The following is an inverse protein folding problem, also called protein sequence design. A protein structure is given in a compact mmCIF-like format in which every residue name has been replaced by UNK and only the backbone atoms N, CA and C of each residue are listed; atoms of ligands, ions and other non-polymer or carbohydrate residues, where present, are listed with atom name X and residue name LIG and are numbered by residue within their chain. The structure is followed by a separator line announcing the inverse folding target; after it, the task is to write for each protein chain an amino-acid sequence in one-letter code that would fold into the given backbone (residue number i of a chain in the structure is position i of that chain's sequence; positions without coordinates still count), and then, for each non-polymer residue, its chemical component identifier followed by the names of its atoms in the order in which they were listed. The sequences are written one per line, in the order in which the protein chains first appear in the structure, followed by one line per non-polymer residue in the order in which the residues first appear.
data_IF_239775507979
#
_entry.id   IF_239775507979
#
_cell.length_a   1.000
_cell.length_b   1.000
_cell.length_c   1.000
_cell.angle_alpha   90.00
_cell.angle_beta   90.00
_cell.angle_gamma   90.00
#
_symmetry.space_group_name_H-M   'P 1'
#
loop_
_entity.id
_entity.type
_entity.pdbx_description
1 polymer ?
#
# COMPACT_ATOMS: atom_id res chain seq x y z
N UNK A 1 1.14 -16.77 7.62
CA UNK A 1 2.51 -16.23 7.62
C UNK A 1 3.46 -16.62 7.07
N UNK A 2 3.94 -15.99 6.93
CA UNK A 2 5.67 -16.47 6.23
C UNK A 2 5.48 -17.56 4.44
N UNK A 3 4.23 -16.75 4.28
CA UNK A 3 4.35 -17.59 2.68
C UNK A 3 5.08 -16.62 1.69
N UNK A 4 5.97 -15.87 2.26
CA UNK A 4 6.54 -14.61 1.35
C UNK A 4 5.65 -13.85 0.13
N UNK A 5 4.23 -13.20 0.63
CA UNK A 5 3.36 -12.52 0.23
C UNK A 5 4.33 -11.28 0.58
N UNK A 6 4.87 -10.42 1.50
CA UNK A 6 5.78 -9.18 1.82
C UNK A 6 6.78 -9.25 1.00
N UNK A 7 7.34 -10.28 0.90
CA UNK A 7 8.71 -10.50 -0.04
C UNK A 7 8.00 -9.94 -1.54
N UNK A 8 7.02 -10.76 -1.94
CA UNK A 8 6.66 -10.58 -3.28
C UNK A 8 6.38 -8.95 -3.84
N UNK A 9 5.42 -8.61 -2.81
CA UNK A 9 4.76 -6.93 -2.69
C UNK A 9 6.02 -6.60 -3.01
N UNK A 10 7.13 -6.12 -2.39
CA UNK A 10 8.44 -5.69 -2.43
C UNK A 10 9.13 -5.42 -3.73
N UNK A 11 9.40 -6.73 -4.74
CA UNK A 11 9.67 -6.39 -5.39
C UNK A 11 9.24 -5.54 -6.57
N UNK A 12 8.43 -5.72 -6.41
CA UNK A 12 7.49 -4.59 -7.33
C UNK A 12 8.04 -3.01 -7.34
N UNK A 13 8.82 -2.50 -6.49
CA UNK A 13 9.04 -1.21 -5.91
C UNK A 13 10.91 -1.22 -5.63
N UNK A 14 11.53 -2.28 -6.10
CA UNK A 14 12.91 -2.62 -5.61
C UNK A 14 13.37 -2.47 -4.22
N UNK A 15 12.41 -2.93 -3.29
CA UNK A 15 12.45 -2.59 -2.17
C UNK A 15 13.60 -3.67 -1.28
N UNK A 16 13.73 -4.88 -2.12
CA UNK A 16 14.46 -5.91 -1.55
C UNK A 16 15.82 -5.84 -2.28
N UNK A 17 16.27 -4.75 -2.75
CA UNK A 17 17.56 -4.52 -3.42
C UNK A 17 18.87 -4.60 -2.04
N UNK A 18 17.73 -3.70 -1.11
CA UNK A 18 18.88 -3.75 0.01
C UNK A 18 19.30 -4.87 0.83
N UNK A 19 18.78 -6.10 0.36
CA UNK A 19 18.81 -7.85 0.92
C UNK A 19 19.68 -8.51 -0.17
N UNK A 20 21.11 -8.45 0.81
CA UNK A 20 22.34 -9.23 -0.38
C UNK A 20 21.68 -10.88 -0.95
N UNK A 21 21.00 -11.13 -0.18
CA UNK A 21 20.64 -12.18 -0.35
C UNK A 21 19.79 -12.87 -1.02
N UNK A 22 18.57 -11.67 -0.93
CA UNK A 22 17.73 -11.42 -2.37
C UNK A 22 18.01 -11.63 -3.90
N UNK A 23 17.12 -12.63 -4.57
CA UNK A 23 17.84 -12.92 -5.93
C UNK A 23 15.94 -12.09 -6.92
N UNK A 24 16.06 -11.37 -7.73
CA UNK A 24 14.98 -11.40 -8.49
C UNK A 24 14.80 -11.99 -9.47
N UNK A 25 13.99 -12.46 -10.02
CA UNK A 25 14.37 -13.41 -11.36
C UNK A 25 12.69 -13.29 -12.10
N UNK A 26 12.87 -12.99 -13.73
CA UNK A 26 11.65 -12.74 -14.42
C UNK A 26 11.31 -11.33 -14.91
N UNK A 27 10.41 -11.37 -15.16
CA UNK A 27 10.10 -9.71 -15.55
C UNK A 27 8.54 -9.24 -14.53
N UNK A 28 9.11 -7.48 -14.25
CA UNK A 28 7.96 -7.43 -13.66
C UNK A 28 8.17 -5.82 -14.15
N UNK A 29 6.39 -5.60 -14.76
CA UNK A 29 6.50 -4.32 -15.45
C UNK A 29 4.93 -3.34 -15.44
N UNK A 30 5.64 -1.92 -15.46
CA UNK A 30 4.56 -1.14 -14.72
C UNK A 30 4.53 -0.30 -16.13
N UNK A 31 3.09 -0.13 -16.91
CA UNK A 31 2.80 0.18 -17.52
C UNK A 31 4.26 0.36 -19.15
N UNK A 32 4.50 -0.40 -18.66
CA UNK A 32 5.64 -0.94 -20.52
C UNK A 32 7.02 -0.44 -20.01
N UNK A 33 7.10 -0.25 -18.55
CA UNK A 33 8.48 -0.36 -17.94
C UNK A 33 9.04 -1.85 -17.02
N UNK A 34 10.02 -2.11 -17.88
CA UNK A 34 10.66 -3.69 -16.83
C UNK A 34 10.99 -2.78 -15.25
N UNK A 35 10.57 -3.07 -14.48
CA UNK A 35 10.99 -2.82 -12.91
C UNK A 35 12.59 -3.01 -12.84
N UNK A 36 13.24 -4.15 -13.04
CA UNK A 36 14.42 -4.72 -12.65
C UNK A 36 15.17 -4.69 -13.93
N UNK A 37 14.86 -3.75 -14.95
CA UNK A 37 16.21 -2.97 -15.70
C UNK A 37 17.31 -2.29 -14.57
N UNK A 38 18.58 -2.97 -15.01
CA UNK A 38 19.73 -2.04 -14.43
C UNK A 38 19.78 -0.54 -14.73
N UNK A 39 19.22 -0.40 -15.67
CA UNK A 39 19.53 1.04 -15.77
C UNK A 39 18.24 2.01 -15.49
N UNK A 40 17.33 1.50 -14.89
CA UNK A 40 16.47 2.03 -14.54
C UNK A 40 16.75 2.74 -13.24
N UNK A 41 16.35 4.07 -12.97
CA UNK A 41 16.21 4.91 -11.96
C UNK A 41 15.22 4.67 -10.52
N UNK A 42 15.69 4.14 -9.27
CA UNK A 42 15.14 3.06 -8.64
C UNK A 42 14.05 4.15 -7.81
N UNK A 43 14.77 5.67 -7.80
CA UNK A 43 14.15 6.87 -7.11
C UNK A 43 12.75 7.09 -7.91
N UNK A 44 13.07 7.40 -9.00
CA UNK A 44 12.18 7.71 -10.42
C UNK A 44 10.88 6.59 -9.89
N UNK A 45 11.42 4.85 -10.35
CA UNK A 45 10.32 4.33 -9.73
C UNK A 45 9.74 4.33 -8.73
N UNK A 46 10.24 4.32 -7.24
CA UNK A 46 9.52 4.87 -5.75
C UNK A 46 8.79 5.71 -6.01
N UNK A 47 9.09 7.01 -6.80
CA UNK A 47 7.97 8.30 -6.98
C UNK A 47 6.09 7.68 -7.38
N UNK A 48 6.72 6.83 -8.77
CA UNK A 48 5.61 5.94 -9.39
C UNK A 48 4.77 4.77 -8.41
N UNK A 49 5.31 4.32 -7.77
CA UNK A 49 5.20 3.25 -6.58
C UNK A 49 5.61 3.13 -5.55
N UNK A 50 4.03 3.93 -4.36
CA UNK A 50 3.98 3.87 -3.41
C UNK A 50 3.75 2.85 -2.74
N UNK A 51 4.34 2.88 -1.55
CA UNK A 51 4.31 1.64 -0.58
C UNK A 51 4.13 2.43 1.11
N UNK A 52 2.97 1.24 1.44
CA UNK A 52 2.54 1.84 2.48
C UNK A 52 2.75 0.24 3.48
N UNK A 53 3.18 0.10 4.85
CA UNK A 53 3.94 -0.63 5.47
C UNK A 53 2.65 -1.56 6.72
N UNK A 54 3.01 -2.70 6.80
CA UNK A 54 1.93 -3.57 7.85
C UNK A 54 1.95 -2.78 9.28
N UNK A 55 2.85 -2.30 9.36
CA UNK A 55 2.95 -1.06 10.90
C UNK A 55 3.06 0.15 10.38
N UNK A 56 2.09 1.15 10.94
CA UNK A 56 2.66 2.65 11.02
C UNK A 56 3.89 3.41 10.82
N UNK A 57 4.35 3.59 10.35
CA UNK A 57 5.81 4.54 9.89
C UNK A 57 5.88 5.78 9.43
N UNK A 58 5.39 6.63 10.60
CA UNK A 58 5.33 8.13 10.31
C UNK A 58 6.50 8.15 10.71
N UNK A 59 7.17 9.04 9.82
CA UNK A 59 8.59 10.18 10.34
C UNK A 59 8.44 10.70 11.60
N UNK A 60 9.47 10.76 12.46
CA UNK A 60 9.57 11.85 13.65
C UNK A 60 9.50 13.09 12.87
N UNK A 61 8.93 13.64 12.46
CA UNK A 61 8.06 15.08 12.16
C UNK A 61 7.48 15.24 11.98
N UNK A 62 6.88 16.32 11.70
CA UNK A 62 5.33 17.16 11.75
C UNK A 62 4.51 16.44 10.76
N UNK A 63 2.87 16.35 11.27
CA UNK A 63 2.16 15.92 9.89
C UNK A 63 2.26 16.21 8.86
N UNK A 64 2.41 18.21 8.76
CA UNK A 64 2.75 18.77 7.52
C UNK A 64 3.77 17.91 6.77
N UNK A 65 5.02 17.83 7.71
CA UNK A 65 5.92 17.42 7.23
C UNK A 65 5.82 16.13 6.52
N UNK A 66 5.46 14.89 7.35
CA UNK A 66 5.11 13.74 6.78
C UNK A 66 4.67 13.57 5.59
N UNK A 67 3.67 14.49 4.71
CA UNK A 67 3.20 14.30 3.75
C UNK A 67 4.02 15.28 2.44
N UNK A 68 4.64 16.73 3.28
CA UNK A 68 5.25 17.64 2.05
C UNK A 68 6.54 16.93 2.05
N UNK A 69 7.15 15.90 2.47
CA UNK A 69 8.58 16.00 2.37
C UNK A 69 8.70 15.20 1.03
N UNK A 70 7.90 14.24 0.45
CA UNK A 70 7.47 13.58 -0.59
C UNK A 70 7.93 14.36 -2.50
N UNK A 71 6.69 15.46 -2.27
CA UNK A 71 6.42 17.02 -3.11
C UNK A 71 7.77 17.54 -2.99
N UNK A 72 8.56 17.79 -1.76
CA UNK A 72 9.86 18.19 -1.65
C UNK A 72 11.06 18.40 -2.55
N UNK A 73 11.49 16.63 -1.75
CA UNK A 73 12.67 15.94 -2.90
C UNK A 73 12.68 15.26 -4.16
N UNK A 74 11.20 15.86 -4.44
CA UNK A 74 10.92 14.88 -5.90
C UNK A 74 10.51 16.76 -6.76
N UNK A 75 11.37 17.51 -6.38
CA UNK A 75 11.36 19.23 -6.78
C UNK A 75 9.50 19.46 -7.48
N UNK A 76 8.79 19.11 -6.74
CA UNK A 76 7.43 19.20 -6.43
C UNK A 76 7.22 20.31 -5.31
N UNK A 77 6.31 21.41 -5.81
CA UNK A 77 6.27 22.36 -4.72
C UNK A 77 7.46 23.31 -4.45
N UNK A 78 7.93 24.11 -4.93
CA UNK A 78 8.72 25.48 -5.29
C UNK A 78 8.43 25.98 -4.56
N UNK A 79 6.72 26.59 -3.75
CA UNK A 79 6.30 27.07 -3.26
C UNK A 79 5.76 26.86 -1.50
N UNK A 80 5.83 27.44 -0.92
CA UNK A 80 5.05 27.07 0.47
C UNK A 80 3.48 27.27 0.29
N UNK A 81 3.03 27.63 -0.69
CA UNK A 81 1.76 27.74 -0.71
C UNK A 81 0.77 26.24 -1.93
N UNK A 82 2.44 25.97 -2.83
CA UNK A 82 1.94 24.63 -3.07
C UNK A 82 2.09 23.30 -2.01
N UNK A 83 3.19 23.62 -1.18
CA UNK A 83 3.22 22.47 -0.89
C UNK A 83 1.61 22.28 0.25
N UNK A 84 1.58 23.51 1.02
CA UNK A 84 0.30 23.30 1.75
C UNK A 84 -1.29 22.79 0.66
N UNK A 85 -0.91 23.18 -0.66
CA UNK A 85 -2.02 22.45 -1.59
C UNK A 85 -1.77 20.91 -1.22
N UNK A 86 -0.81 20.62 -2.02
CA UNK A 86 -0.17 18.71 -1.61
C UNK A 86 -0.71 18.06 -0.57
N UNK A 87 0.10 19.08 1.06
CA UNK A 87 -0.45 18.38 2.03
C UNK A 87 -1.95 18.16 2.48
N UNK A 88 -2.89 19.18 2.16
CA UNK A 88 -4.10 19.58 2.21
C UNK A 88 -5.09 18.72 1.58
N UNK A 89 -4.69 18.37 -0.32
CA UNK A 89 -5.14 17.64 -0.57
C UNK A 89 -5.01 16.35 -0.35
N UNK A 90 -3.62 15.57 -0.15
CA UNK A 90 -3.52 14.40 0.39
C UNK A 90 -3.80 14.35 1.76
N UNK A 91 -4.21 14.75 2.59
CA UNK A 91 -4.98 14.48 3.94
C UNK A 91 -6.59 14.48 3.77
N UNK A 92 -7.28 15.29 2.88
CA UNK A 92 -8.67 15.31 2.44
C UNK A 92 -8.62 13.28 2.04
N UNK A 93 -8.02 13.32 0.64
CA UNK A 93 -7.96 11.81 -0.02
C UNK A 93 -7.57 11.16 1.13
N UNK A 94 -7.16 11.08 2.33
CA UNK A 94 -6.75 10.05 3.17
C UNK A 94 -7.81 9.45 4.25
N UNK A 95 -8.73 10.80 3.95
CA UNK A 95 -10.23 10.77 5.35
C UNK A 95 -9.53 11.21 6.31
N UNK A 96 -8.20 12.34 6.40
CA UNK A 96 -7.63 12.57 7.28
C UNK A 96 -7.93 14.36 7.93
N UNK A 97 -7.96 14.82 7.15
CA UNK A 97 -8.07 16.17 7.25
C UNK A 97 -8.72 17.08 8.17
N UNK A 98 -10.21 16.49 8.79
CA UNK A 98 -11.08 17.22 9.23
C UNK A 98 -10.39 17.19 10.47
N UNK A 99 -9.76 15.45 10.59
CA UNK A 99 -9.24 15.10 12.30
C UNK A 99 -7.98 15.78 12.66
N UNK A 100 -7.28 16.72 12.07
CA UNK A 100 -5.65 16.94 12.03
C UNK A 100 -5.40 18.94 11.59
N UNK A 101 -6.56 19.16 10.30
CA UNK A 101 -6.18 20.11 9.88
C UNK A 101 -5.62 21.60 11.33
N UNK A 102 -6.05 21.69 12.15
CA UNK A 102 -6.16 22.50 13.47
C UNK A 102 -4.47 22.45 13.70
N UNK A 103 -3.69 21.18 13.99
CA UNK A 103 -2.79 20.61 14.61
C UNK A 103 -1.74 20.53 13.63
N UNK A 104 -1.44 20.38 12.28
CA UNK A 104 -0.62 20.11 11.39
C UNK A 104 0.80 20.33 11.93
N UNK A 105 1.25 21.02 13.12
CA UNK A 105 2.62 20.97 13.18
C UNK A 105 3.06 19.93 14.38
N UNK A 106 1.73 19.45 15.13
CA UNK A 106 2.07 18.31 15.74
C UNK A 106 2.53 16.74 15.18
N UNK A 107 4.00 16.23 16.17
CA UNK A 107 4.52 14.71 15.54
C UNK A 107 3.50 14.03 14.88
N UNK A 108 3.52 13.37 13.77
CA UNK A 108 3.09 12.30 13.53
C UNK A 108 2.73 11.19 14.06
N UNK A 109 3.27 11.10 14.89
CA UNK A 109 3.83 10.07 15.52
C UNK A 109 2.53 10.19 16.94
N UNK A 110 2.59 11.27 17.01
CA UNK A 110 1.26 11.66 18.45
C UNK A 110 -0.37 10.85 18.09
N UNK A 111 -0.33 10.73 16.69
CA UNK A 111 -1.74 10.20 16.53
C UNK A 111 -1.90 8.33 16.99
N UNK A 112 -3.38 8.47 16.94
CA UNK A 112 -3.74 6.90 17.02
C UNK A 112 -3.56 6.24 15.80
N UNK A 113 -3.17 5.07 16.28
CA UNK A 113 -2.70 4.01 15.26
C UNK A 113 -3.44 4.02 13.65
N UNK A 114 -4.96 4.39 13.61
CA UNK A 114 -5.69 4.75 12.55
C UNK A 114 -4.96 5.51 11.73
N UNK A 115 -5.21 6.74 12.79
CA UNK A 115 -4.87 8.01 12.34
C UNK A 115 -3.33 7.92 11.44
N UNK A 116 -2.24 7.26 12.12
CA UNK A 116 -1.16 7.35 11.43
C UNK A 116 -0.92 6.04 10.78
N UNK A 117 -1.79 5.06 10.10
CA UNK A 117 -1.67 4.39 9.13
C UNK A 117 -2.31 5.52 7.83
N UNK A 118 -3.23 6.21 8.26
CA UNK A 118 -4.03 7.06 7.30
C UNK A 118 -2.83 8.31 7.06
N UNK A 119 -2.32 8.43 8.10
CA UNK A 119 -1.25 9.41 7.62
C UNK A 119 -0.03 8.51 6.88
N UNK A 120 0.49 7.52 6.83
CA UNK A 120 1.21 6.58 5.78
C UNK A 120 0.65 6.79 4.71
N UNK A 121 -0.68 6.66 4.76
CA UNK A 121 -1.42 6.59 3.11
C UNK A 121 -1.64 7.81 2.66
N UNK A 122 -1.67 8.77 3.48
CA UNK A 122 -1.57 10.32 2.49
C UNK A 122 0.02 10.59 1.99
N UNK A 123 0.72 10.33 2.82
CA UNK A 123 2.10 10.57 2.40
C UNK A 123 2.72 9.90 1.21
N UNK A 124 2.29 8.35 0.85
CA UNK A 124 2.34 7.51 -0.10
C UNK A 124 1.81 8.45 -1.48
N UNK A 125 0.29 8.86 -1.04
CA UNK A 125 -0.36 9.51 -2.42
C UNK A 125 0.19 10.93 -2.52
N UNK A 126 1.45 11.35 -1.85
CA UNK A 126 1.57 13.18 -1.74
C UNK A 126 2.24 13.24 -3.24
N UNK A 127 2.88 11.89 -3.93
CA UNK A 127 3.56 12.36 -4.71
C UNK A 127 2.94 11.87 -5.78
N UNK A 128 1.48 11.27 -5.91
CA UNK A 128 0.94 10.93 -6.74
C UNK A 128 1.23 10.13 -8.00
N UNK A 129 1.37 8.63 -6.87
CA UNK A 129 2.12 7.45 -8.12
C UNK A 129 0.92 7.11 -8.24
N UNK A 130 1.34 5.92 -9.75
CA UNK A 130 0.62 5.56 -10.30
C UNK A 130 0.02 4.12 -10.17
N UNK A 131 0.57 3.10 -8.52
CA UNK A 131 0.45 2.48 -8.36
C UNK A 131 1.05 2.10 -6.34
N UNK A 132 0.19 1.82 -5.46
CA UNK A 132 -0.20 1.67 -4.20
C UNK A 132 0.06 0.59 -3.78
N UNK A 133 1.37 0.26 -2.63
CA UNK A 133 1.21 -0.94 -2.44
C UNK A 133 1.06 -1.09 -1.58
N UNK A 134 0.56 -1.99 -0.86
CA UNK A 134 -0.26 -2.23 0.84
C UNK A 134 -0.23 -3.65 1.46
N UNK A 135 1.11 -3.46 2.37
CA UNK A 135 1.16 -4.53 2.66
C UNK A 135 0.72 -5.00 4.70
N UNK A 136 -0.33 -5.78 4.43
CA UNK A 136 -1.49 -5.98 5.22
C UNK A 136 -1.76 -4.65 6.09
N UNK A 137 -2.22 -3.47 5.21
CA UNK A 137 -2.65 -2.30 6.10
C UNK A 137 -3.95 -1.95 7.13
N UNK A 138 -4.36 -3.26 7.25
CA UNK A 138 -5.30 -3.29 8.65
C UNK A 138 -5.03 -4.37 9.88
N UNK A 139 -3.71 -5.22 9.63
CA UNK A 139 -3.64 -5.77 10.43
C UNK A 139 -3.35 -5.38 12.40
N UNK A 140 -2.99 -4.75 12.39
CA UNK A 140 -2.58 -3.87 13.27
C UNK A 140 -3.57 -2.80 14.00
N UNK A 141 -4.70 -3.07 13.39
CA UNK A 141 -6.28 -2.21 14.11
C UNK A 141 -7.12 -2.14 14.09
N UNK A 142 -7.85 -1.58 15.70
CA UNK A 142 -8.88 -2.17 15.93
C UNK A 142 -10.30 -2.05 15.01
N UNK A 143 -11.74 -2.83 14.58
CA UNK A 143 -12.59 -2.84 13.82
C UNK A 143 -12.97 -1.73 12.76
N UNK A 144 -13.19 -0.42 14.09
CA UNK A 144 -13.21 1.04 13.61
C UNK A 144 -12.65 1.65 12.61
N UNK A 145 -11.14 1.71 12.98
CA UNK A 145 -10.53 1.86 12.33
C UNK A 145 -9.93 1.28 10.88
N UNK A 146 -10.09 -0.07 10.77
CA UNK A 146 -9.94 -1.19 9.82
C UNK A 146 -11.19 -0.62 8.79
N UNK A 147 -12.59 -0.15 9.25
CA UNK A 147 -13.37 -0.50 8.36
C UNK A 147 -13.03 1.41 7.75
N UNK A 148 -12.80 2.22 8.48
CA UNK A 148 -12.23 3.63 7.38
C UNK A 148 -11.04 3.20 6.96
N UNK A 149 -10.06 2.88 6.85
CA UNK A 149 -9.18 2.17 5.71
C UNK A 149 -10.17 1.09 4.69
N UNK A 150 -10.55 0.66 4.82
CA UNK A 150 -11.71 0.17 3.71
C UNK A 150 -12.42 0.24 2.58
N UNK A 151 -12.71 1.45 3.73
CA UNK A 151 -13.75 2.65 2.88
C UNK A 151 -12.45 3.41 2.15
N UNK A 152 -11.54 3.75 2.63
CA UNK A 152 -10.45 5.04 1.77
C UNK A 152 -9.70 4.31 0.96
N UNK A 153 -9.30 2.73 0.66
CA UNK A 153 -9.45 1.74 -0.30
C UNK A 153 -9.67 1.91 -1.43
N UNK A 154 -11.55 1.50 -0.96
CA UNK A 154 -12.56 1.76 -2.48
C UNK A 154 -12.69 3.24 -2.95
N UNK A 155 -12.24 4.70 -2.03
CA UNK A 155 -12.18 5.58 -3.12
C UNK A 155 -10.58 5.68 -3.39
N UNK A 156 -9.88 5.01 -3.31
CA UNK A 156 -8.49 5.66 -3.81
C UNK A 156 -8.32 4.44 -5.03
N UNK A 157 -9.13 3.20 -5.12
CA UNK A 157 -8.85 2.62 -6.37
C UNK A 157 -9.49 2.97 -7.67
N UNK A 158 -10.49 4.09 -7.55
CA UNK A 158 -11.05 4.88 -8.04
C UNK A 158 -9.81 5.72 -8.99
N UNK A 159 -8.24 6.05 -8.42
CA UNK A 159 -7.71 6.72 -9.35
C UNK A 159 -6.36 5.76 -9.22
N UNK A 160 -6.21 4.91 -8.68
CA UNK A 160 -5.06 4.36 -8.21
C UNK A 160 -5.24 2.99 -8.54
N UNK A 161 -4.06 2.37 -8.95
CA UNK A 161 -3.82 0.98 -9.48
C UNK A 161 -3.15 0.15 -7.51
N UNK A 162 -4.18 -0.43 -7.14
CA UNK A 162 -3.79 -0.89 -5.44
C UNK A 162 -3.76 -2.47 -5.96
N UNK A 163 -1.80 -2.68 -5.05
CA UNK A 163 -1.82 -4.15 -5.02
C UNK A 163 -1.91 -4.54 -3.30
N UNK A 164 -2.82 -4.70 -2.92
CA UNK A 164 -2.95 -5.28 -1.01
C UNK A 164 -2.06 -6.49 -0.89
N UNK A 165 -1.44 -6.43 0.13
CA UNK A 165 -1.28 -8.07 0.61
C UNK A 165 -2.27 -7.84 1.91
N UNK A 166 -2.97 -9.32 2.06
CA UNK A 166 -3.48 -9.59 3.56
C UNK A 166 -3.57 -11.38 4.00
N UNK A 167 -3.79 -11.31 5.25
CA UNK A 167 -4.44 -12.57 5.87
C UNK A 167 -5.51 -12.89 5.91
N UNK A 168 -6.07 -11.43 5.88
CA UNK A 168 -7.91 -11.65 6.30
C UNK A 168 -8.58 -11.95 4.76
N UNK A 169 -9.09 -13.18 4.33
CA UNK A 169 -10.13 -13.39 3.59
C UNK A 169 -11.48 -12.46 3.41
N UNK A 170 -11.62 -11.98 4.73
CA UNK A 170 -12.85 -10.70 4.64
C UNK A 170 -13.06 -9.61 4.31
N UNK A 171 -11.55 -9.17 4.47
CA UNK A 171 -10.95 -7.85 3.58
C UNK A 171 -10.95 -8.22 2.44
N UNK A 172 -10.08 -9.09 1.68
CA UNK A 172 -9.56 -9.52 0.23
C UNK A 172 -11.23 -9.45 -0.53
N UNK A 173 -12.20 -10.11 -0.03
CA UNK A 173 -13.76 -10.54 -1.07
C UNK A 173 -14.05 -9.20 -0.66
N UNK A 174 -13.76 -7.95 0.41
CA UNK A 174 -14.67 -6.49 0.26
C UNK A 174 -13.92 -5.68 -0.54
N UNK A 175 -12.44 -5.35 -0.64
CA UNK A 175 -11.69 -4.40 -1.34
C UNK A 175 -11.16 -4.47 -2.48
N UNK A 176 -11.06 -6.11 -3.03
CA UNK A 176 -10.57 -6.79 -3.97
C UNK A 176 -11.22 -6.86 -5.20
N UNK A 177 -11.00 -6.87 -6.43
CA UNK A 177 -11.15 -7.19 -7.99
C UNK A 177 -10.93 -8.30 -8.28
N UNK A 178 -9.72 -8.68 -8.15
CA UNK A 178 -9.17 -10.05 -8.29
C UNK A 178 -8.13 -10.07 -7.35
N UNK A 179 -8.08 -11.51 -6.79
CA UNK A 179 -7.18 -12.38 -5.70
C UNK A 179 -6.69 -13.20 -6.55
N UNK A 180 -5.39 -12.95 -5.70
CA UNK A 180 -4.12 -13.92 -6.06
C UNK A 180 -3.91 -14.92 -4.82
N UNK A 181 -4.18 -15.95 -4.49
CA UNK A 181 -3.59 -17.09 -3.36
C UNK A 181 -2.50 -17.53 -3.63
N UNK A 182 -1.78 -17.18 -2.37
CA UNK A 182 -0.39 -17.56 -2.18
C UNK A 182 -0.44 -18.90 -1.27
N UNK A 183 0.82 -19.86 -1.63
CA UNK A 183 1.03 -20.78 -0.01
C UNK A 183 2.37 -21.07 -0.68
N UNK A 184 3.15 -21.43 0.66
CA UNK A 184 4.29 -21.73 0.92
C UNK A 184 5.29 -21.03 -0.29
N UNK A 185 5.33 -19.79 -0.53
CA UNK A 185 6.15 -19.27 -1.34
C UNK A 185 5.59 -19.39 -3.04
N UNK A 186 4.61 -19.74 -3.46
CA UNK A 186 3.98 -19.70 -5.06
C UNK A 186 2.57 -19.52 -4.84
N UNK A 187 2.02 -18.48 -5.79
CA UNK A 187 1.07 -18.00 -6.52
C UNK A 187 0.48 -19.71 -6.98
N UNK A 188 -0.73 -19.97 -6.25
CA UNK A 188 -1.29 -21.29 -6.13
C UNK A 188 -2.84 -20.80 -7.20
N UNK A 189 -3.34 -19.23 -7.22
CA UNK A 189 -4.32 -19.58 -8.31
C UNK A 189 -4.73 -17.74 -8.26
N UNK A 190 -5.07 -17.64 -9.46
CA UNK A 190 -5.24 -15.91 -9.28
C UNK A 190 -6.28 -16.02 -10.30
N UNK A 191 -7.17 -14.99 -9.65
CA UNK A 191 -8.54 -14.84 -10.80
C UNK A 191 -9.43 -13.67 -10.40
N UNK A 192 -11.04 -13.49 -10.46
CA UNK A 192 -11.58 -12.27 -10.35
C UNK A 192 -12.20 -13.17 -8.87
N UNK A 193 -11.86 -11.62 -7.77
CA UNK A 193 -12.50 -11.98 -6.32
C UNK A 193 -13.35 -13.59 -6.07
N UNK A 194 -14.76 -12.88 -6.71
CA UNK A 194 -16.01 -13.46 -6.93
C UNK A 194 -15.58 -15.03 -6.94
N UNK A 195 -14.84 -15.10 -8.45
CA UNK A 195 -14.83 -16.75 -8.59
C UNK A 195 -13.73 -17.31 -7.88
N UNK A 196 -12.77 -16.45 -7.22
CA UNK A 196 -11.85 -17.39 -6.11
C UNK A 196 -12.31 -17.51 -4.99
N UNK A 197 -13.56 -16.69 -4.41
CA UNK A 197 -13.82 -17.10 -3.14
C UNK A 197 -15.29 -17.87 -3.39
N UNK A 198 -16.00 -17.96 -4.43
CA UNK A 198 -17.00 -18.87 -4.23
C UNK A 198 -17.26 -20.21 -5.75
N UNK A 199 -15.98 -20.34 -6.48
CA UNK A 199 -16.23 -21.49 -6.93
C UNK A 199 -14.38 -21.08 -7.54
N UNK A 200 -13.32 -21.74 -6.85
CA UNK A 200 -11.90 -21.78 -7.04
C UNK A 200 -11.71 -22.92 -7.91
N UNK A 201 -10.93 -22.79 -8.98
CA UNK A 201 -10.50 -24.23 -9.56
C UNK A 201 -9.64 -24.63 -9.26
N UNK A 202 -8.67 -24.55 -8.54
CA UNK A 202 -7.56 -25.04 -7.55
C UNK A 202 -8.11 -25.59 -6.26
N UNK A 203 -7.86 -26.71 -6.16
CA UNK A 203 -8.60 -27.51 -4.67
C UNK A 203 -7.79 -27.44 -3.73
N UNK A 204 -6.67 -26.68 -3.95
CA UNK A 204 -5.68 -26.21 -2.25
C UNK A 204 -6.37 -24.91 -1.58
N UNK A 205 -6.84 -23.98 -3.01
CA UNK A 205 -7.50 -23.04 -2.94
C UNK A 205 -8.92 -23.16 -2.25
N UNK A 206 -9.73 -23.90 -2.65
CA UNK A 206 -11.41 -24.29 -2.17
C UNK A 206 -10.95 -25.04 -0.64
N UNK A 207 -9.97 -25.66 -0.59
CA UNK A 207 -9.54 -26.33 0.71
C UNK A 207 -9.25 -25.16 1.63
N UNK A 208 -8.12 -24.30 1.84
CA UNK A 208 -8.29 -23.20 2.27
C UNK A 208 -9.36 -22.17 2.36
N UNK A 209 -10.33 -22.04 1.83
CA UNK A 209 -11.26 -20.90 2.07
C UNK A 209 -12.43 -21.80 2.45
N UNK A 210 -12.95 -23.00 2.66
CA UNK A 210 -13.55 -24.06 3.49
C UNK A 210 -13.23 -24.12 4.77
N UNK A 211 -11.93 -23.60 5.44
CA UNK A 211 -11.01 -24.20 6.46
C UNK A 211 -10.79 -25.55 6.50
N UNK A 212 -10.55 -26.49 5.44
CA UNK A 212 -10.25 -27.74 5.52
C UNK A 212 -8.49 -27.76 5.21
N UNK A 213 -8.47 -26.85 5.11
CA UNK A 213 -6.21 -26.95 5.26
C UNK A 213 -5.55 -27.23 6.50
N UNK A 214 -5.49 -28.40 6.20
CA UNK A 214 -4.86 -29.10 7.69
C UNK A 214 -3.79 -30.51 7.38
#
# INVERSE_FOLDING_TARGET
SGCGKSTFIRCINRMNDVIDICKVTGNIEIDGVEVNDKNLDVVSLRERVGMVFQKPNPFPKSIYENISYGPKINGKGDTKSELDEFVENSLKKSALWEEVKDRLDEPGTSLSGGQQQRLCIARAISVNPEVILMDEPCSALDPIATAKIEELIDDLKKTYTIVIVTHSMAQAVRVSQKTGFFHLGKLIEVGKTEKIFKNPDNKMTQDYITGRFG
#
